data_IF_712707308410
#
_entry.id   IF_712707308410
#
_cell.length_a   1.000
_cell.length_b   1.000
_cell.length_c   1.000
_cell.angle_alpha   90.00
_cell.angle_beta   90.00
_cell.angle_gamma   90.00
#
_symmetry.space_group_name_H-M   'P 1'
#
loop_
_entity.id
_entity.type
_entity.pdbx_description
1 polymer ?
#
# COMPACT_ATOMS: atom_id res chain seq x y z
N UNK A 1 -11.16 -12.41 -1.07
CA UNK A 1 -11.73 -13.52 -0.31
C UNK A 1 -10.20 -13.26 0.85
N UNK A 2 -10.36 -12.89 1.90
CA UNK A 2 -8.81 -12.70 2.83
C UNK A 2 -8.82 -14.26 3.28
N UNK A 3 -7.76 -15.16 3.69
CA UNK A 3 -7.53 -16.10 3.72
C UNK A 3 -7.44 -16.77 5.07
N UNK A 4 -8.45 -17.07 5.72
CA UNK A 4 -8.42 -17.53 7.19
C UNK A 4 -7.78 -18.65 8.01
N UNK A 5 -6.58 -18.05 8.35
CA UNK A 5 -5.58 -19.77 8.42
C UNK A 5 -5.84 -20.06 9.76
N UNK A 6 -6.86 -19.43 10.53
CA UNK A 6 -7.01 -20.17 11.94
C UNK A 6 -7.91 -21.30 11.55
N UNK A 7 -8.81 -21.38 10.37
CA UNK A 7 -9.11 -22.97 9.59
C UNK A 7 -8.28 -23.62 9.15
N UNK A 8 -7.10 -23.93 9.09
CA UNK A 8 -6.87 -24.96 8.35
C UNK A 8 -6.00 -25.17 9.77
N UNK A 9 -6.06 -25.36 10.96
CA UNK A 9 -5.64 -25.46 12.43
C UNK A 9 -7.04 -25.88 13.13
N UNK A 10 -7.92 -25.40 12.73
CA UNK A 10 -9.23 -26.22 13.24
C UNK A 10 -9.59 -27.29 13.48
N UNK A 11 -10.07 -28.04 15.10
CA UNK A 11 -9.57 -29.61 15.01
C UNK A 11 -8.66 -30.41 15.01
N UNK A 12 -8.08 -29.74 14.57
CA UNK A 12 -6.24 -30.55 14.25
C UNK A 12 -5.37 -30.24 15.89
N UNK A 13 -5.10 -28.77 15.91
CA UNK A 13 -4.32 -27.93 16.92
C UNK A 13 -5.34 -26.88 17.22
N UNK A 14 -4.51 -26.72 18.71
CA UNK A 14 -5.26 -25.94 19.41
C UNK A 14 -4.66 -24.73 19.32
N UNK A 15 -3.47 -24.34 18.94
CA UNK A 15 -2.54 -23.39 18.94
C UNK A 15 -1.25 -23.28 18.19
N UNK A 16 -0.55 -22.37 17.37
CA UNK A 16 0.11 -22.32 17.22
C UNK A 16 0.94 -20.90 17.31
N UNK A 17 1.93 -20.75 18.06
CA UNK A 17 2.50 -19.95 18.70
C UNK A 17 4.38 -19.97 18.24
N UNK A 18 4.71 -18.94 18.01
CA UNK A 18 5.71 -18.72 17.40
C UNK A 18 6.28 -17.03 17.48
N UNK A 19 7.33 -17.28 18.32
CA UNK A 19 7.84 -15.80 18.78
C UNK A 19 8.59 -14.61 17.63
N UNK A 20 9.12 -15.98 16.62
CA UNK A 20 9.47 -14.77 15.20
C UNK A 20 9.57 -15.61 14.06
N UNK A 21 8.10 -15.24 13.08
CA UNK A 21 8.42 -15.99 12.04
C UNK A 21 9.08 -15.16 10.49
N UNK A 22 9.54 -15.64 9.86
CA UNK A 22 10.55 -15.12 8.66
C UNK A 22 10.68 -15.51 7.67
N UNK A 23 10.63 -15.18 6.89
CA UNK A 23 10.53 -14.87 5.29
C UNK A 23 11.46 -14.12 4.56
N UNK A 24 13.29 -14.71 4.43
CA UNK A 24 13.81 -14.05 3.74
C UNK A 24 14.04 -14.36 2.16
N UNK A 25 14.01 -13.45 1.52
CA UNK A 25 14.42 -13.25 -0.10
C UNK A 25 13.11 -14.12 -0.48
N UNK A 26 11.78 -13.96 -0.43
CA UNK A 26 10.34 -14.28 -1.05
C UNK A 26 10.59 -13.35 -1.69
N UNK A 27 9.54 -14.59 -2.46
CA UNK A 27 9.65 -13.54 -4.09
C UNK A 27 7.66 -13.44 -4.65
N UNK A 28 7.35 -12.61 -4.75
CA UNK A 28 5.50 -12.40 -4.76
C UNK A 28 5.27 -11.81 -6.07
N UNK A 29 4.50 -12.48 -6.03
CA UNK A 29 3.32 -12.58 -7.77
C UNK A 29 2.02 -12.72 -7.33
N UNK A 30 1.61 -11.10 -7.07
CA UNK A 30 -0.13 -11.65 -6.79
C UNK A 30 -0.87 -11.69 -8.50
N UNK A 31 -2.07 -12.13 -8.35
CA UNK A 31 -2.92 -12.20 -9.67
C UNK A 31 -3.96 -11.72 -8.69
N UNK A 32 -4.86 -10.84 -9.12
CA UNK A 32 -6.30 -9.96 -8.56
C UNK A 32 -7.45 -11.05 -9.48
N UNK A 33 -7.20 -11.53 -10.33
CA UNK A 33 -7.97 -11.93 -11.31
C UNK A 33 -6.90 -13.46 -12.22
N UNK A 34 -7.54 -14.43 -11.93
CA UNK A 34 -6.67 -15.45 -12.62
C UNK A 34 -6.37 -15.94 -13.68
N UNK A 35 -7.42 -14.96 -14.90
CA UNK A 35 -6.82 -14.94 -16.15
C UNK A 35 -6.24 -13.57 -16.68
N UNK A 36 -5.59 -12.74 -15.88
CA UNK A 36 -4.58 -11.84 -15.95
C UNK A 36 -3.49 -12.51 -16.05
N UNK A 37 -2.72 -12.15 -17.38
CA UNK A 37 -1.43 -12.66 -17.83
C UNK A 37 -0.05 -11.68 -17.13
N UNK A 38 -0.67 -10.27 -16.08
CA UNK A 38 0.46 -9.74 -15.98
C UNK A 38 -0.08 -9.83 -14.04
N UNK A 39 0.88 -10.17 -13.27
CA UNK A 39 0.55 -10.09 -12.01
C UNK A 39 0.07 -8.47 -11.29
N UNK A 40 -1.32 -8.59 -10.50
CA UNK A 40 -1.61 -7.57 -10.00
C UNK A 40 -0.57 -6.43 -8.79
N UNK A 41 0.05 -7.29 -8.57
CA UNK A 41 1.45 -6.78 -7.53
C UNK A 41 2.11 -7.87 -7.32
N UNK A 42 3.53 -7.38 -7.88
CA UNK A 42 4.91 -7.92 -7.58
C UNK A 42 6.02 -7.18 -7.32
N UNK A 43 6.56 -7.74 -6.13
CA UNK A 43 7.86 -7.92 -5.58
C UNK A 43 9.12 -8.98 -6.02
N UNK A 44 9.85 -8.57 -6.75
CA UNK A 44 11.13 -9.63 -6.90
C UNK A 44 11.83 -9.83 -5.69
N UNK A 45 12.28 -9.29 -4.87
CA UNK A 45 12.61 -9.74 -3.48
C UNK A 45 11.82 -9.23 -2.57
N UNK A 46 11.76 -10.16 -1.17
CA UNK A 46 10.77 -9.52 0.13
C UNK A 46 11.42 -10.04 1.24
N UNK A 47 11.60 -9.48 2.23
CA UNK A 47 11.83 -9.89 3.57
C UNK A 47 10.30 -9.96 4.73
N UNK A 48 9.94 -10.49 5.00
CA UNK A 48 8.89 -10.15 6.18
C UNK A 48 9.20 -11.14 7.84
N UNK A 49 9.37 -10.11 7.90
CA UNK A 49 8.97 -10.65 10.02
C UNK A 49 7.78 -10.50 10.60
N UNK A 50 7.07 -11.56 11.17
CA UNK A 50 6.03 -11.74 11.65
C UNK A 50 6.22 -12.13 13.69
N UNK A 51 6.31 -10.66 14.23
CA UNK A 51 6.25 -10.95 15.59
C UNK A 51 5.05 -11.24 16.14
N UNK A 52 5.91 -12.22 17.70
CA UNK A 52 4.74 -12.60 18.61
C UNK A 52 3.32 -13.03 17.88
N UNK A 53 3.82 -14.09 16.77
CA UNK A 53 2.83 -14.87 15.50
C UNK A 53 1.84 -15.81 16.58
N UNK A 54 0.68 -15.75 17.11
CA UNK A 54 -0.37 -16.77 17.41
C UNK A 54 -1.26 -16.56 16.88
N UNK A 55 -1.06 -18.02 16.26
CA UNK A 55 -2.59 -18.77 15.20
C UNK A 55 -3.69 -19.59 16.65
N UNK A 56 -4.47 -19.39 16.75
CA UNK A 56 -5.31 -19.86 17.52
C UNK A 56 -6.79 -20.00 17.47
N UNK A 57 -7.61 -21.14 17.88
CA UNK A 57 -9.23 -20.75 17.17
C UNK A 57 -9.69 -19.58 17.02
N UNK A 58 -9.61 -18.71 18.31
CA UNK A 58 -9.74 -17.33 18.33
C UNK A 58 -9.09 -16.03 17.98
N UNK A 59 -8.12 -16.24 16.86
CA UNK A 59 -7.22 -15.19 16.72
C UNK A 59 -7.72 -14.59 15.64
N UNK A 60 -8.66 -15.16 14.53
CA UNK A 60 -9.16 -14.77 13.80
C UNK A 60 -9.82 -13.30 13.87
N UNK A 61 -10.45 -13.09 14.91
CA UNK A 61 -11.42 -11.93 15.14
C UNK A 61 -10.49 -10.63 16.18
N UNK A 62 -9.21 -10.71 16.46
CA UNK A 62 -8.27 -9.71 16.84
C UNK A 62 -7.77 -8.86 16.13
N UNK A 63 -8.55 -7.43 16.01
CA UNK A 63 -8.35 -6.08 15.39
C UNK A 63 -7.05 -5.51 15.68
N UNK A 64 -6.48 -6.53 16.64
CA UNK A 64 -5.34 -5.59 17.16
C UNK A 64 -4.13 -6.50 16.95
N UNK A 65 -4.23 -7.25 15.89
CA UNK A 65 -3.25 -8.24 15.30
C UNK A 65 -3.21 -7.77 13.66
N UNK A 66 -1.47 -7.96 13.10
CA UNK A 66 -1.51 -8.38 11.57
C UNK A 66 -0.92 -9.19 11.25
N UNK A 67 -2.08 -9.98 10.44
CA UNK A 67 -1.20 -11.57 10.20
C UNK A 67 -1.13 -11.98 11.21
N UNK A 68 -1.95 -12.31 12.12
CA UNK A 68 -2.25 -13.24 13.36
C UNK A 68 -0.95 -12.50 14.50
N UNK A 69 -0.45 -11.81 13.98
CA UNK A 69 0.85 -11.01 14.65
C UNK A 69 1.16 -9.80 15.39
N UNK A 70 1.49 -9.28 16.45
CA UNK A 70 1.63 -8.39 17.21
C UNK A 70 2.19 -7.47 16.36
N UNK A 71 3.15 -7.48 15.66
CA UNK A 71 3.81 -6.65 14.74
C UNK A 71 4.32 -7.16 13.41
N UNK A 72 4.35 -6.67 12.59
CA UNK A 72 5.08 -6.87 10.77
C UNK A 72 6.12 -5.57 10.76
N UNK A 73 7.41 -6.63 10.53
CA UNK A 73 8.27 -5.59 9.42
C UNK A 73 8.17 -6.38 8.24
N UNK A 74 7.97 -5.47 6.92
CA UNK A 74 7.76 -5.83 5.55
C UNK A 74 8.77 -5.57 4.94
N UNK A 75 9.63 -5.60 3.59
CA UNK A 75 10.97 -5.25 2.93
C UNK A 75 10.34 -5.86 1.92
N UNK A 76 10.16 -4.78 0.89
CA UNK A 76 9.90 -5.34 -0.80
C UNK A 76 10.93 -4.12 -1.28
N UNK A 77 11.79 -5.01 -2.35
CA UNK A 77 12.64 -4.34 -3.54
C UNK A 77 12.02 -4.95 -4.84
N UNK A 78 12.40 -3.52 -5.50
CA UNK A 78 11.69 -3.65 -6.77
C UNK A 78 10.20 -3.99 -6.94
N UNK A 79 9.18 -3.00 -6.34
CA UNK A 79 8.30 -3.30 -6.60
C UNK A 79 7.74 -2.65 -7.08
N UNK A 80 6.13 -3.57 -7.94
CA UNK A 80 5.19 -2.85 -8.73
C UNK A 80 3.85 -3.27 -8.66
N UNK A 81 2.99 -2.48 -8.83
CA UNK A 81 1.60 -3.17 -9.18
C UNK A 81 1.00 -1.86 -10.27
N UNK A 82 -0.22 -2.86 -11.00
CA UNK A 82 -0.74 -1.97 -11.85
C UNK A 82 -2.37 -1.67 -11.22
N UNK A 83 -2.47 -0.36 -10.89
CA UNK A 83 -3.69 0.29 -9.99
C UNK A 83 -4.92 -0.41 -10.49
N UNK A 84 -5.70 -0.01 -9.42
CA UNK A 84 -7.67 -0.61 -10.10
C UNK A 84 -8.45 0.03 -11.41
N UNK A 85 -7.78 1.50 -11.28
CA UNK A 85 -7.86 2.31 -12.69
C UNK A 85 -8.31 1.23 -14.00
N UNK A 86 -6.71 1.00 -13.77
CA UNK A 86 -6.72 0.28 -15.13
C UNK A 86 -5.90 1.17 -15.79
N UNK A 87 -5.45 2.71 -15.25
CA UNK A 87 -4.57 3.33 -16.73
C UNK A 87 -3.35 3.64 -15.77
N UNK A 88 -3.25 3.35 -14.88
CA UNK A 88 -2.03 3.96 -13.78
C UNK A 88 -1.00 2.81 -13.10
N UNK A 89 0.42 2.57 -13.41
CA UNK A 89 0.95 1.83 -12.99
C UNK A 89 1.59 2.08 -11.45
N UNK A 90 1.91 1.83 -10.40
CA UNK A 90 2.43 2.24 -9.12
C UNK A 90 3.69 1.38 -9.21
N UNK A 91 5.03 1.93 -9.08
CA UNK A 91 6.47 1.51 -8.80
C UNK A 91 7.41 1.85 -7.47
N UNK A 92 8.44 0.94 -6.87
CA UNK A 92 9.21 1.67 -6.37
C UNK A 92 10.49 0.60 -6.06
N UNK A 93 11.49 1.48 -5.75
CA UNK A 93 12.70 0.53 -5.72
C UNK A 93 12.73 0.11 -4.63
N UNK A 94 11.96 0.12 -3.32
CA UNK A 94 12.22 -0.35 -1.61
C UNK A 94 10.84 0.37 -1.31
N UNK A 95 10.12 -0.34 -0.81
CA UNK A 95 9.18 -0.23 0.37
C UNK A 95 9.39 -0.76 1.56
N UNK A 96 9.61 -0.24 2.84
CA UNK A 96 9.93 -0.97 4.05
C UNK A 96 8.34 -0.19 5.18
N UNK A 97 8.06 -1.60 5.72
CA UNK A 97 7.34 -0.91 7.33
C UNK A 97 7.82 -1.86 8.24
N UNK A 98 7.50 -0.76 9.39
CA UNK A 98 7.69 -1.36 10.48
C UNK A 98 6.78 -0.51 11.59
N UNK A 99 5.70 -1.39 11.73
CA UNK A 99 4.41 -1.65 12.54
C UNK A 99 4.03 -1.40 14.18
N UNK A 100 5.62 -2.07 14.47
CA UNK A 100 5.78 -1.66 15.61
C UNK A 100 6.51 -0.31 15.93
N UNK A 101 7.18 0.51 14.80
CA UNK A 101 7.66 1.77 14.97
C UNK A 101 6.79 2.47 14.53
N UNK A 102 5.56 2.36 13.90
CA UNK A 102 4.49 3.06 13.35
C UNK A 102 5.45 4.08 12.35
N UNK A 103 5.53 3.70 11.32
CA UNK A 103 7.33 3.41 10.07
C UNK A 103 7.12 3.25 8.93
N UNK A 104 6.99 4.25 7.93
CA UNK A 104 6.82 3.15 6.57
C UNK A 104 8.10 4.56 5.88
N UNK A 105 8.74 3.54 5.00
CA UNK A 105 9.96 4.31 3.99
C UNK A 105 9.21 3.72 2.76
N UNK A 106 9.60 4.60 1.60
CA UNK A 106 9.74 4.04 0.39
C UNK A 106 10.52 4.81 -0.48
N UNK A 107 11.37 4.61 -1.44
CA UNK A 107 12.41 4.85 -1.99
C UNK A 107 12.02 4.62 -4.04
N UNK A 108 12.27 5.68 -4.43
CA UNK A 108 11.99 5.54 -5.91
C UNK A 108 10.59 5.53 -6.36
N UNK A 109 9.68 6.08 -5.26
CA UNK A 109 8.17 5.77 -5.93
C UNK A 109 7.80 6.55 -7.48
N UNK A 110 6.78 5.74 -8.11
CA UNK A 110 6.57 6.22 -9.20
C UNK A 110 5.44 5.67 -9.55
N UNK A 111 4.22 7.03 -10.16
CA UNK A 111 3.07 6.02 -10.42
C UNK A 111 3.02 7.12 -11.78
N UNK A 112 2.64 6.47 -12.84
CA UNK A 112 2.46 6.68 -14.30
C UNK A 112 1.50 5.99 -14.92
N UNK A 113 0.84 6.93 -16.11
CA UNK A 113 0.20 6.05 -16.61
C UNK A 113 0.80 4.99 -17.87
N UNK A 114 -0.29 4.16 -17.75
CA UNK A 114 0.43 2.91 -18.86
C UNK A 114 0.01 3.31 -19.60
N UNK A 115 -0.61 4.65 -20.81
CA UNK A 115 -0.97 4.95 -21.86
C UNK A 115 -0.44 6.65 -22.20
N UNK A 116 0.03 6.67 -23.14
CA UNK A 116 0.80 8.16 -23.59
C UNK A 116 -0.62 8.92 -23.83
N UNK A 117 -1.22 8.70 -24.11
CA UNK A 117 -2.56 9.52 -24.36
C UNK A 117 -3.17 10.17 -23.78
N UNK A 118 -2.13 11.43 -24.59
CA UNK A 118 -2.84 13.20 -23.26
C UNK A 118 -4.83 13.46 -23.22
N UNK A 119 -5.69 12.48 -24.04
CA UNK A 119 -7.09 12.57 -23.75
C UNK A 119 -7.87 12.17 -22.47
N UNK A 120 -7.29 11.87 -21.82
CA UNK A 120 -7.69 11.21 -20.24
C UNK A 120 -6.88 12.36 -19.01
N UNK A 121 -7.88 12.38 -18.07
CA UNK A 121 -6.88 12.83 -16.90
C UNK A 121 -6.24 11.66 -16.35
N UNK A 122 -4.69 12.42 -16.11
CA UNK A 122 -3.52 11.63 -16.02
C UNK A 122 -2.50 12.36 -15.07
N UNK A 123 -2.10 11.26 -14.21
CA UNK A 123 -1.09 11.71 -13.20
C UNK A 123 0.34 10.61 -13.31
N UNK A 124 0.92 11.67 -13.45
CA UNK A 124 2.62 10.85 -13.48
C UNK A 124 3.31 12.00 -12.26
N UNK A 125 3.99 10.93 -11.59
CA UNK A 125 4.32 11.38 -10.39
C UNK A 125 5.48 10.67 -9.96
N UNK A 126 6.30 11.38 -9.54
CA UNK A 126 7.76 10.96 -9.16
C UNK A 126 8.02 11.50 -7.38
N UNK A 127 8.19 10.65 -6.98
CA UNK A 127 8.76 11.05 -5.16
C UNK A 127 10.22 9.92 -5.23
N UNK A 128 11.05 11.09 -4.64
CA UNK A 128 12.39 10.19 -4.36
C UNK A 128 12.44 9.41 -3.76
N UNK A 129 12.10 9.53 -2.08
CA UNK A 129 11.99 9.49 -1.09
C UNK A 129 10.65 9.93 -0.45
N UNK A 130 9.97 9.36 0.52
CA UNK A 130 8.53 8.97 1.04
C UNK A 130 8.95 8.15 2.50
N UNK A 131 8.57 9.35 3.35
CA UNK A 131 8.81 8.85 4.75
C UNK A 131 7.40 8.93 5.54
N UNK A 132 6.66 7.91 6.24
CA UNK A 132 5.39 8.24 7.14
C UNK A 132 5.83 7.88 8.34
N UNK A 133 5.38 8.98 9.74
CA UNK A 133 5.45 8.52 10.82
C UNK A 133 4.01 8.54 11.37
N UNK A 134 4.15 7.59 13.04
CA UNK A 134 2.89 7.63 13.57
C UNK A 134 1.43 6.81 12.48
N UNK A 135 1.89 5.90 11.79
CA UNK A 135 0.57 5.38 11.19
C UNK A 135 -0.23 4.17 11.95
N UNK A 136 -1.22 3.96 11.93
CA UNK A 136 -1.88 3.04 12.96
C UNK A 136 -1.90 2.28 11.59
N UNK A 137 -1.13 0.68 11.67
CA UNK A 137 -0.91 -0.50 10.80
C UNK A 137 -2.14 -1.32 11.10
N UNK A 138 -3.10 -1.10 12.74
CA UNK A 138 -3.96 -2.05 12.45
C UNK A 138 -5.08 -1.69 12.00
N UNK A 139 -5.41 -0.48 11.55
CA UNK A 139 -6.58 0.15 11.40
C UNK A 139 -7.01 0.29 9.69
N UNK A 140 -5.24 0.27 9.23
CA UNK A 140 -4.96 0.25 7.68
C UNK A 140 -5.22 -1.19 7.14
N UNK A 141 -4.76 -2.55 8.35
CA UNK A 141 -5.16 -3.47 7.74
C UNK A 141 -6.75 -4.01 7.98
N UNK A 142 -7.38 -3.58 9.10
CA UNK A 142 -8.29 -3.89 9.28
C UNK A 142 -9.73 -3.17 8.86
N UNK A 143 -9.96 -2.18 8.74
CA UNK A 143 -10.68 -1.38 8.56
C UNK A 143 -10.22 0.11 6.97
N UNK A 144 -9.50 -0.45 6.80
CA UNK A 144 -8.93 0.49 5.71
C UNK A 144 -8.69 1.50 5.72
N UNK A 145 -8.31 2.80 6.85
CA UNK A 145 -8.52 3.50 7.51
C UNK A 145 -7.38 4.35 7.82
N UNK A 146 -6.54 4.83 6.66
CA UNK A 146 -4.96 5.36 6.60
C UNK A 146 -4.89 6.33 7.47
N UNK A 147 -4.35 6.74 8.56
CA UNK A 147 -3.99 7.35 9.91
C UNK A 147 -2.78 7.42 10.16
N UNK A 148 -1.84 9.06 9.25
CA UNK A 148 -0.67 9.32 9.38
C UNK A 148 -0.48 10.37 10.37
N UNK A 149 0.47 10.65 10.99
CA UNK A 149 0.72 11.88 11.53
C UNK A 149 1.69 12.87 11.10
N UNK A 150 2.96 12.11 10.37
CA UNK A 150 3.85 12.26 9.83
C UNK A 150 4.29 12.42 8.32
N UNK A 151 3.91 13.40 7.06
CA UNK A 151 4.45 12.97 6.02
C UNK A 151 5.47 13.79 5.55
N UNK A 152 6.89 13.05 5.18
CA UNK A 152 7.53 13.55 4.60
C UNK A 152 7.83 13.18 3.04
N UNK A 153 8.08 13.93 2.42
CA UNK A 153 8.51 14.10 0.73
C UNK A 153 10.21 14.41 0.44
N UNK A 154 11.08 13.70 0.38
CA UNK A 154 12.43 14.29 -0.64
C UNK A 154 12.09 15.44 -0.78
N UNK A 155 12.31 16.14 -0.91
CA UNK A 155 12.63 18.23 -2.04
C UNK A 155 13.30 17.83 -3.29
N UNK A 156 14.20 16.81 -3.21
CA UNK A 156 14.79 16.68 -4.50
C UNK A 156 14.05 15.86 -5.56
N UNK A 157 14.13 16.53 -6.68
CA UNK A 157 13.59 15.74 -7.38
C UNK A 157 11.94 14.81 -7.64
N UNK A 158 11.09 15.47 -6.58
CA UNK A 158 9.49 15.60 -6.69
C UNK A 158 9.01 16.20 -8.21
N UNK A 159 8.24 15.31 -9.10
CA UNK A 159 8.06 15.87 -10.55
C UNK A 159 5.96 15.29 -9.83
N UNK A 160 5.46 16.00 -10.57
CA UNK A 160 3.83 15.81 -10.91
C UNK A 160 3.79 16.72 -12.08
N UNK A 161 2.98 15.89 -12.80
CA UNK A 161 2.39 16.25 -14.23
C UNK A 161 1.08 15.69 -14.44
N UNK A 162 0.24 16.78 -14.51
CA UNK A 162 -1.47 16.71 -14.28
C UNK A 162 -1.91 16.92 -15.83
N UNK A 163 -2.44 16.16 -16.44
CA UNK A 163 -3.04 16.79 -17.03
C UNK A 163 -4.84 16.11 -17.57
N UNK A 164 -5.61 17.54 -17.63
CA UNK A 164 -6.90 17.45 -17.35
C UNK A 164 -7.38 17.93 -18.93
N UNK A 165 -8.50 17.47 -19.37
CA UNK A 165 -9.29 18.01 -20.17
C UNK A 165 -10.31 18.90 -20.36
N UNK A 166 -9.75 19.98 -20.95
CA UNK A 166 -11.17 20.98 -20.33
C UNK A 166 -12.36 21.06 -21.03
N UNK A 167 -13.06 20.51 -20.14
CA UNK A 167 -14.41 20.12 -19.94
C UNK A 167 -15.44 21.89 -19.90
N UNK A 168 -15.89 22.05 -20.84
CA UNK A 168 -16.97 23.29 -20.61
C UNK A 168 -17.89 22.93 -19.43
N UNK A 169 -18.10 23.84 -18.78
CA UNK A 169 -18.80 23.89 -17.58
C UNK A 169 -20.35 23.63 -17.98
N UNK A 170 -20.86 22.21 -17.80
CA UNK A 170 -22.42 22.20 -17.82
C UNK A 170 -22.94 20.35 -17.32
N UNK A 171 -21.97 19.87 -15.89
CA UNK A 171 -22.68 18.89 -15.39
C UNK A 171 -22.34 18.49 -13.95
N UNK A 172 -23.02 18.35 -13.32
CA UNK A 172 -23.45 18.91 -11.78
C UNK A 172 -23.52 17.43 -11.20
N UNK A 173 -22.83 16.38 -11.46
CA UNK A 173 -22.66 14.93 -11.62
C UNK A 173 -21.41 14.93 -10.37
N UNK A 174 -21.20 14.57 -8.96
CA UNK A 174 -19.91 13.87 -8.32
C UNK A 174 -18.81 14.04 -9.01
N UNK A 175 -18.12 15.13 -8.83
CA UNK A 175 -16.64 14.84 -9.86
C UNK A 175 -15.47 14.49 -8.51
N UNK A 176 -15.23 12.73 -9.36
CA UNK A 176 -14.38 11.97 -8.67
C UNK A 176 -13.03 12.64 -8.32
N UNK A 177 -12.70 12.97 -7.45
CA UNK A 177 -10.97 13.61 -7.80
C UNK A 177 -9.92 12.25 -8.31
N UNK A 178 -9.25 12.51 -9.28
CA UNK A 178 -8.42 11.36 -9.72
C UNK A 178 -7.69 10.60 -8.53
N UNK A 179 -6.69 11.54 -7.48
CA UNK A 179 -6.84 10.96 -6.54
C UNK A 179 -7.35 9.99 -5.92
N UNK A 180 -8.53 10.18 -5.83
CA UNK A 180 -9.71 9.00 -4.78
C UNK A 180 -9.53 8.14 -5.87
N UNK A 181 -9.71 7.77 -7.15
CA UNK A 181 -9.82 6.69 -8.07
C UNK A 181 -8.65 5.44 -7.83
N UNK A 182 -7.25 6.39 -7.40
CA UNK A 182 -6.50 5.45 -8.03
C UNK A 182 -5.78 4.92 -6.24
N UNK A 183 -6.84 5.59 -5.14
CA UNK A 183 -6.10 4.71 -3.83
C UNK A 183 -8.01 4.03 -3.00
N UNK A 184 -8.86 4.11 -3.93
CA UNK A 184 -10.63 3.16 -3.51
C UNK A 184 -10.06 2.05 -2.94
N UNK A 185 -8.87 0.92 -3.51
CA UNK A 185 -9.14 0.11 -3.17
C UNK A 185 -8.62 -0.62 -1.66
N UNK A 186 -7.39 0.53 -1.41
CA UNK A 186 -6.49 0.55 -0.50
C UNK A 186 -6.83 1.02 0.57
N UNK A 187 -7.19 2.36 0.72
CA UNK A 187 -6.97 3.25 1.31
C UNK A 187 -8.66 3.87 1.49
N UNK A 188 -9.75 3.47 2.17
CA UNK A 188 -11.18 3.95 2.37
C UNK A 188 -10.87 5.56 2.32
N UNK A 189 -10.26 5.77 3.87
CA UNK A 189 -10.57 7.06 4.45
C UNK A 189 -8.37 7.47 4.73
N UNK A 190 -8.21 8.47 3.77
CA UNK A 190 -7.08 9.01 4.54
C UNK A 190 -6.72 10.52 5.47
N UNK A 191 -6.05 10.32 6.56
CA UNK A 191 -6.27 11.28 7.30
C UNK A 191 -4.76 11.93 7.72
N UNK A 192 -4.21 12.90 6.81
CA UNK A 192 -3.04 13.85 6.89
C UNK A 192 -2.81 14.72 8.07
N UNK A 193 -2.19 14.42 9.31
CA UNK A 193 -2.25 15.29 10.64
C UNK A 193 -0.72 16.68 10.27
N UNK A 194 -0.12 16.19 9.71
CA UNK A 194 1.51 16.98 9.45
C UNK A 194 1.85 16.40 8.05
N UNK A 195 1.73 17.53 6.99
CA UNK A 195 2.66 17.62 5.82
C UNK A 195 3.41 18.44 5.78
N UNK A 196 4.73 17.99 5.58
CA UNK A 196 6.17 18.80 5.50
C UNK A 196 6.88 18.78 4.15
N UNK A 197 6.07 19.86 3.37
CA UNK A 197 6.34 19.68 1.83
C UNK A 197 8.04 21.21 2.04
N UNK A 198 9.37 20.59 2.06
CA UNK A 198 10.12 21.46 1.80
C UNK A 198 10.86 21.81 0.15
N UNK A 199 10.58 22.86 -0.39
CA UNK A 199 11.22 22.69 -1.66
C UNK A 199 10.59 22.46 -3.10
N UNK A 200 9.40 22.35 -3.47
CA UNK A 200 9.34 21.60 -4.70
C UNK A 200 8.98 22.86 -5.91
N UNK A 201 9.91 22.92 -6.63
CA UNK A 201 9.11 23.50 -7.99
C UNK A 201 8.25 23.00 -8.72
N UNK A 202 7.04 23.47 -8.28
CA UNK A 202 5.34 22.64 -9.15
C UNK A 202 5.45 23.21 -10.51
#
# INVERSE_FOLDING_TARGET
MEIDLSKLIEGKLHSVKIDTFKIDNGKLNFYYQSWLRFPTYKANHFNLGLFNFDLSENSGNSLSKIFYSDSIQLKLDTFSANLPDNTHSLSAKSIHIFSGRKMMEAAGLLLRPLTKKKDKNSLDISIPMLKISGTDFNRLYHDRILNIAGLYLSPSNFKLKLWQKKQLENDSTDKKNPLSQLTTNFVRQLYIRNLDLRKSRF
#
